data_IF_269785103170
#
_entry.id   IF_269785103170
#
_cell.length_a   1.000
_cell.length_b   1.000
_cell.length_c   1.000
_cell.angle_alpha   90.00
_cell.angle_beta   90.00
_cell.angle_gamma   90.00
#
_symmetry.space_group_name_H-M   'P 1'
#
loop_
_entity.id
_entity.type
_entity.pdbx_description
1 polymer ?
#
# COMPACT_ATOMS: atom_id res chain seq x y z
N UNK A 1 -13.09 23.14 4.71
CA UNK A 1 -12.25 22.74 3.84
C UNK A 1 -11.17 23.90 2.53
N UNK A 2 -10.30 23.92 3.08
CA UNK A 2 -9.46 24.11 2.16
C UNK A 2 -9.08 24.01 1.57
N UNK A 3 -9.87 24.76 -0.38
CA UNK A 3 -9.54 24.22 -1.22
C UNK A 3 -7.89 24.12 -1.98
N UNK A 4 -7.67 24.89 -1.43
CA UNK A 4 -6.04 25.23 -2.47
C UNK A 4 -5.06 24.49 -0.66
N UNK A 5 -3.47 23.58 -1.24
CA UNK A 5 -2.78 22.68 -0.91
C UNK A 5 -1.69 23.72 -0.28
N UNK A 6 -1.11 23.84 0.75
CA UNK A 6 0.14 24.90 0.76
C UNK A 6 1.14 24.26 1.13
N UNK A 7 2.19 24.68 1.18
CA UNK A 7 3.61 23.92 1.81
C UNK A 7 3.45 24.01 3.24
N UNK A 8 2.58 25.00 3.95
CA UNK A 8 2.66 24.64 5.05
C UNK A 8 1.63 23.29 5.51
N UNK A 9 0.60 23.06 5.02
CA UNK A 9 0.07 21.99 4.84
C UNK A 9 1.03 20.32 5.31
N UNK A 10 2.00 20.38 4.14
CA UNK A 10 2.87 19.27 4.23
C UNK A 10 4.01 18.95 5.53
N UNK A 11 4.22 20.83 5.96
CA UNK A 11 4.88 20.57 7.14
C UNK A 11 4.24 20.04 8.35
N UNK A 12 2.98 20.49 8.57
CA UNK A 12 2.14 20.58 9.46
C UNK A 12 1.87 18.90 9.56
N UNK A 13 1.43 18.41 8.39
CA UNK A 13 1.02 16.75 8.43
C UNK A 13 2.88 16.04 8.56
N UNK A 14 4.01 16.43 8.19
CA UNK A 14 5.04 15.74 8.41
C UNK A 14 5.32 15.93 9.74
N UNK A 15 5.19 17.07 11.01
CA UNK A 15 5.52 17.85 12.12
C UNK A 15 4.82 16.79 13.07
N UNK A 16 3.12 16.66 12.79
CA UNK A 16 1.84 15.73 13.21
C UNK A 16 2.48 14.42 13.07
N UNK A 17 3.06 13.56 12.01
CA UNK A 17 3.54 12.11 12.37
C UNK A 17 4.58 12.04 12.82
N UNK A 18 5.84 13.12 13.02
CA UNK A 18 7.02 13.09 13.86
C UNK A 18 6.64 13.03 15.65
N UNK A 19 5.99 13.77 15.87
CA UNK A 19 5.07 14.10 17.15
C UNK A 19 4.25 12.92 17.52
N UNK A 20 3.36 12.00 16.62
CA UNK A 20 3.18 10.76 17.16
C UNK A 20 4.05 9.79 17.19
N UNK A 21 5.12 10.09 16.65
CA UNK A 21 6.48 8.87 16.70
C UNK A 21 6.33 7.92 15.93
N UNK A 22 5.89 8.35 14.82
CA UNK A 22 6.20 7.73 12.93
C UNK A 22 7.52 7.73 12.70
N UNK A 23 8.36 6.73 12.52
CA UNK A 23 9.54 6.40 12.14
C UNK A 23 9.69 6.75 10.50
N UNK A 24 8.54 5.99 9.86
CA UNK A 24 8.78 6.04 8.38
C UNK A 24 7.31 6.60 7.82
N UNK A 25 7.97 7.52 7.08
CA UNK A 25 6.82 8.26 6.05
C UNK A 25 6.80 7.55 4.69
N UNK A 26 5.25 6.83 4.17
CA UNK A 26 5.05 6.44 2.99
C UNK A 26 4.29 7.55 2.44
N UNK A 27 5.18 7.93 1.11
CA UNK A 27 4.03 8.73 0.27
C UNK A 27 3.89 7.64 -1.16
N UNK A 28 2.54 7.68 -1.25
CA UNK A 28 2.23 7.04 -2.79
C UNK A 28 1.30 8.49 -3.51
N UNK A 29 2.53 8.24 -4.43
CA UNK A 29 2.03 9.53 -5.12
C UNK A 29 1.80 9.14 -6.74
N UNK A 30 0.93 8.67 -6.77
CA UNK A 30 -0.10 7.85 -7.77
C UNK A 30 -1.22 8.31 -8.13
N UNK A 31 -2.23 8.22 -8.92
CA UNK A 31 -3.13 8.54 -9.25
C UNK A 31 -3.38 7.94 -10.56
N UNK A 32 -4.70 6.78 -9.74
CA UNK A 32 -4.53 5.87 -10.89
C UNK A 32 -3.09 5.12 -11.19
N UNK A 33 -2.96 5.30 -12.67
CA UNK A 33 -1.66 4.88 -13.57
C UNK A 33 -0.36 5.76 -13.93
N UNK A 34 -1.25 7.34 -13.29
CA UNK A 34 -0.43 8.27 -13.58
C UNK A 34 0.71 9.04 -12.16
N UNK A 35 1.44 9.60 -12.36
CA UNK A 35 2.52 10.01 -11.49
C UNK A 35 2.23 11.73 -10.81
N UNK A 36 2.51 12.08 -9.72
CA UNK A 36 2.49 12.94 -9.18
C UNK A 36 3.37 14.01 -9.37
N UNK A 37 4.51 13.69 -10.35
CA UNK A 37 6.02 14.85 -10.26
C UNK A 37 6.35 14.73 -11.75
N UNK A 38 6.92 15.48 -12.04
CA UNK A 38 7.41 15.50 -13.80
C UNK A 38 8.43 14.38 -14.21
N UNK A 39 7.80 13.70 -14.47
CA UNK A 39 8.53 12.06 -14.95
C UNK A 39 9.10 12.03 -16.31
N UNK A 40 9.64 11.43 -16.69
CA UNK A 40 10.32 11.07 -17.84
C UNK A 40 9.70 9.73 -18.33
N UNK A 41 9.05 9.09 -17.44
CA UNK A 41 8.97 7.81 -17.70
C UNK A 41 7.16 7.69 -17.90
N UNK A 42 6.54 8.44 -17.11
CA UNK A 42 5.17 8.28 -17.03
C UNK A 42 4.66 9.51 -17.01
N UNK A 43 3.16 9.14 -17.44
CA UNK A 43 2.08 11.00 -17.50
C UNK A 43 2.23 11.20 -15.72
N UNK A 44 2.58 12.89 -16.28
CA UNK A 44 1.84 13.30 -15.35
C UNK A 44 0.44 13.58 -14.84
N UNK A 45 -0.12 13.34 -13.47
CA UNK A 45 -1.54 13.32 -13.54
C UNK A 45 -2.12 15.22 -13.92
N UNK A 46 -2.73 14.87 -14.67
CA UNK A 46 -3.89 15.53 -15.62
C UNK A 46 -5.08 15.38 -14.93
N UNK A 47 -5.93 16.32 -14.84
CA UNK A 47 -7.39 15.91 -14.93
C UNK A 47 -8.25 17.47 -15.52
N UNK A 48 -8.40 16.94 -17.09
CA UNK A 48 -9.22 18.06 -17.55
C UNK A 48 -10.20 18.15 -17.61
N UNK A 49 -11.22 19.15 -18.30
CA UNK A 49 -12.31 20.17 -17.74
C UNK A 49 -13.47 18.94 -18.48
N UNK A 50 -12.97 18.43 -19.27
CA UNK A 50 -14.17 17.75 -19.33
C UNK A 50 -14.95 16.75 -18.74
N UNK A 51 -13.57 16.13 -17.79
CA UNK A 51 -14.46 15.29 -17.26
C UNK A 51 -15.19 15.82 -16.08
N UNK A 52 -15.48 16.92 -15.29
CA UNK A 52 -16.17 17.26 -14.67
C UNK A 52 -17.46 17.10 -14.30
N UNK A 53 -18.20 17.11 -15.07
CA UNK A 53 -19.53 16.46 -14.94
C UNK A 53 -20.17 15.14 -14.70
N UNK A 54 -19.49 14.15 -13.53
CA UNK A 54 -20.29 13.21 -13.88
C UNK A 54 -20.45 12.68 -12.21
N UNK A 55 -19.10 12.97 -11.26
CA UNK A 55 -19.13 12.67 -9.65
C UNK A 55 -18.63 13.64 -8.60
N UNK A 56 -18.79 13.47 -7.34
CA UNK A 56 -18.05 14.15 -6.44
C UNK A 56 -16.67 13.66 -6.73
N UNK A 57 -16.20 12.60 -6.67
CA UNK A 57 -14.69 12.26 -7.19
C UNK A 57 -14.19 12.72 -8.10
N UNK A 58 -14.61 13.30 -9.08
CA UNK A 58 -14.32 14.05 -10.56
C UNK A 58 -13.60 15.10 -9.87
N UNK A 59 -14.54 15.54 -9.01
CA UNK A 59 -14.05 17.44 -8.55
C UNK A 59 -13.21 17.51 -7.40
N UNK A 60 -12.69 16.00 -7.00
CA UNK A 60 -12.11 15.66 -6.07
C UNK A 60 -10.22 15.76 -6.38
N UNK A 61 -10.52 14.48 -7.43
CA UNK A 61 -9.45 14.45 -8.53
C UNK A 61 -9.34 15.72 -9.41
N UNK A 62 -10.10 16.44 -9.73
CA UNK A 62 -9.43 17.75 -9.96
C UNK A 62 -8.92 18.15 -9.77
N UNK A 63 -9.31 18.79 -7.83
CA UNK A 63 -9.12 19.62 -7.25
C UNK A 63 -7.61 18.87 -7.10
N UNK A 64 -6.76 17.86 -6.88
CA UNK A 64 -6.02 17.44 -6.73
C UNK A 64 -4.87 17.45 -8.01
N UNK A 65 -5.44 17.67 -8.71
CA UNK A 65 -4.77 17.67 -10.45
C UNK A 65 -4.59 19.26 -10.36
N UNK A 66 -5.04 20.21 -9.61
CA UNK A 66 -4.80 21.75 -10.00
C UNK A 66 -3.92 22.23 -8.73
N UNK A 67 -4.17 21.09 -7.75
CA UNK A 67 -3.03 21.72 -6.75
C UNK A 67 -1.59 21.54 -7.20
N UNK A 68 -1.43 20.30 -7.57
CA UNK A 68 -0.06 19.62 -7.94
C UNK A 68 0.59 20.55 -8.98
N UNK A 69 0.10 21.00 -10.36
CA UNK A 69 -0.18 21.39 -11.13
C UNK A 69 0.63 23.03 -10.98
N UNK A 70 -0.24 23.43 -10.16
CA UNK A 70 0.12 24.99 -9.28
C UNK A 70 1.46 24.74 -8.69
N UNK A 71 1.92 23.98 -7.60
CA UNK A 71 2.90 23.39 -6.96
C UNK A 71 4.36 23.50 -7.44
N UNK A 72 3.98 22.27 -8.81
CA UNK A 72 4.76 22.41 -10.01
C UNK A 72 5.63 23.76 -10.35
N UNK A 73 4.72 24.60 -10.99
CA UNK A 73 4.54 25.62 -11.37
C UNK A 73 5.10 26.77 -10.47
N UNK A 74 5.34 26.43 -9.24
CA UNK A 74 5.71 27.54 -7.99
C UNK A 74 7.09 26.81 -8.11
N UNK A 75 7.70 25.60 -8.59
CA UNK A 75 8.90 25.22 -8.29
C UNK A 75 8.66 24.69 -6.76
N UNK A 76 7.68 24.39 -6.46
CA UNK A 76 7.55 23.64 -4.67
C UNK A 76 7.02 22.09 -5.50
N UNK A 77 7.92 21.43 -5.50
CA UNK A 77 7.71 19.61 -6.01
C UNK A 77 7.46 19.19 -4.49
N UNK A 78 5.84 19.39 -4.42
CA UNK A 78 5.74 18.12 -3.02
C UNK A 78 6.03 17.35 -2.30
N UNK A 79 6.66 16.22 -3.37
CA UNK A 79 7.34 14.99 -3.19
C UNK A 79 8.78 15.34 -2.33
N UNK A 80 9.31 16.26 -3.34
CA UNK A 80 10.66 16.74 -2.80
C UNK A 80 10.57 17.58 -1.40
N UNK A 81 9.66 17.88 -0.69
CA UNK A 81 9.19 19.07 -0.01
C UNK A 81 8.96 17.70 1.46
N UNK A 82 7.97 16.88 1.05
CA UNK A 82 7.35 16.10 1.68
C UNK A 82 8.53 14.97 2.71
N UNK A 83 9.69 14.69 1.52
CA UNK A 83 10.98 13.70 1.88
C UNK A 83 12.03 14.43 2.75
N UNK A 84 12.27 15.83 1.70
CA UNK A 84 13.13 17.03 3.16
C UNK A 84 12.52 16.98 4.22
N UNK A 85 11.31 17.11 4.25
CA UNK A 85 10.51 17.32 5.83
C UNK A 85 10.78 16.02 6.80
N UNK A 86 10.11 14.96 6.48
CA UNK A 86 10.31 13.32 6.74
C UNK A 86 11.40 13.63 7.54
N UNK A 87 13.00 13.58 6.29
CA UNK A 87 14.36 13.55 7.08
C UNK A 87 14.56 14.83 7.94
N UNK A 88 14.14 16.31 7.99
CA UNK A 88 14.48 16.86 9.13
C UNK A 88 13.61 17.02 10.51
N UNK A 89 12.67 15.75 10.35
CA UNK A 89 12.26 15.33 11.74
C UNK A 89 12.51 14.00 12.40
N UNK A 90 13.48 13.54 11.42
CA UNK A 90 14.30 12.12 11.98
C UNK A 90 13.33 10.85 11.54
N UNK A 91 12.34 11.12 10.21
CA UNK A 91 12.05 9.81 9.53
C UNK A 91 12.34 9.96 8.20
N UNK A 92 12.21 8.32 7.66
CA UNK A 92 12.74 8.14 6.74
C UNK A 92 11.25 8.32 5.95
N UNK A 93 11.70 8.87 4.87
CA UNK A 93 10.71 9.24 3.61
C UNK A 93 11.04 7.86 2.29
N UNK A 94 10.08 6.90 2.32
CA UNK A 94 9.53 6.21 1.50
C UNK A 94 8.77 6.43 0.11
N UNK A 95 9.01 5.70 -0.85
CA UNK A 95 7.96 6.06 -2.35
C UNK A 95 7.32 4.95 -2.47
N UNK A 96 6.14 5.01 -2.34
CA UNK A 96 5.13 3.62 -2.62
C UNK A 96 4.68 3.76 -4.40
N UNK A 97 5.40 2.98 -4.60
CA UNK A 97 4.77 2.32 -6.27
C UNK A 97 3.69 1.51 -6.29
N UNK A 98 2.24 1.50 -7.02
CA UNK A 98 1.33 1.16 -6.98
C UNK A 98 1.66 0.25 -8.46
N UNK A 99 1.75 -1.15 -8.16
CA UNK A 99 2.04 -2.15 -9.41
C UNK A 99 0.66 -2.63 -9.41
N UNK A 100 0.27 -2.32 -10.54
CA UNK A 100 -0.82 -2.70 -11.47
C UNK A 100 -2.18 -2.46 -10.87
N UNK A 101 -2.10 -0.58 -10.41
CA UNK A 101 -3.30 0.05 -10.22
C UNK A 101 -5.03 0.09 -11.64
N UNK A 102 -5.64 -0.38 -11.45
CA UNK A 102 -7.09 -0.28 -12.22
C UNK A 102 -7.71 0.17 -11.83
N UNK A 103 -7.86 1.35 -10.83
CA UNK A 103 -8.49 2.50 -10.48
C UNK A 103 -9.40 3.07 -12.01
N UNK A 104 -10.67 3.44 -12.05
CA UNK A 104 -11.86 3.36 -13.16
C UNK A 104 -11.22 2.95 -14.41
N UNK A 105 -10.53 1.75 -14.50
CA UNK A 105 -10.00 1.07 -15.97
C UNK A 105 -11.64 0.34 -16.85
N UNK A 106 -12.58 0.76 -16.01
CA UNK A 106 -13.51 0.60 -17.15
C UNK A 106 -14.04 1.43 -17.92
N UNK A 107 -13.73 2.86 -17.81
CA UNK A 107 -13.63 3.95 -18.16
C UNK A 107 -12.32 4.06 -18.94
N UNK A 108 -12.26 4.03 -20.49
CA UNK A 108 -11.42 4.06 -21.40
C UNK A 108 -11.14 5.52 -21.43
N UNK A 109 -11.80 6.16 -21.45
CA UNK A 109 -11.76 7.79 -21.40
C UNK A 109 -11.17 8.67 -19.95
N UNK A 110 -11.23 7.61 -18.88
CA UNK A 110 -10.89 8.14 -17.80
C UNK A 110 -9.25 9.12 -17.69
N UNK A 111 -9.13 9.99 -17.25
CA UNK A 111 -7.76 10.89 -16.91
C UNK A 111 -7.08 9.74 -16.29
N UNK A 112 -7.46 8.88 -15.45
CA UNK A 112 -6.55 8.25 -14.24
C UNK A 112 -5.48 7.14 -15.60
N UNK A 113 -5.95 6.69 -16.39
CA UNK A 113 -5.21 5.85 -17.49
C UNK A 113 -3.92 6.32 -17.80
N UNK A 114 -2.88 5.85 -17.70
CA UNK A 114 -1.44 6.66 -18.78
C UNK A 114 -1.68 6.14 -19.70
N UNK A 115 -0.95 6.98 -20.26
CA UNK A 115 -1.08 6.65 -22.13
C UNK A 115 -0.34 5.96 -22.30
N UNK A 116 0.87 4.77 -21.67
CA UNK A 116 1.43 3.89 -21.77
C UNK A 116 0.00 2.36 -21.99
N UNK A 117 -0.65 2.70 -20.94
CA UNK A 117 -1.86 1.80 -20.81
C UNK A 117 -2.83 1.85 -22.16
N UNK A 118 -3.01 3.22 -22.42
CA UNK A 118 -3.94 3.34 -23.35
C UNK A 118 -3.33 3.11 -24.90
N UNK A 119 -1.86 3.09 -25.14
CA UNK A 119 -1.53 2.88 -26.55
C UNK A 119 -1.32 1.44 -27.06
N UNK A 120 -0.76 0.82 -25.43
CA UNK A 120 -0.90 -0.55 -25.86
C UNK A 120 -1.64 -1.76 -24.77
N UNK A 121 -2.80 -1.39 -25.67
CA UNK A 121 -3.85 -2.70 -25.55
C UNK A 121 -3.26 -4.02 -25.83
N UNK A 122 -2.42 -4.32 -26.39
CA UNK A 122 -2.09 -6.02 -26.32
C UNK A 122 -0.49 -6.46 -24.80
N UNK A 123 -0.75 -5.21 -24.11
CA UNK A 123 -0.01 -5.32 -23.04
C UNK A 123 -1.05 -5.52 -21.94
N UNK A 124 -2.06 -5.26 -22.48
CA UNK A 124 -3.36 -5.74 -20.47
C UNK A 124 -3.26 -7.16 -20.77
N UNK A 125 -3.99 -7.42 -19.44
CA UNK A 125 -4.48 -9.04 -19.34
C UNK A 125 -5.45 -9.27 -19.86
N UNK A 126 -5.32 -10.63 -20.84
CA UNK A 126 -6.60 -11.04 -21.62
C UNK A 126 -6.98 -12.27 -20.12
N UNK A 127 -8.60 -12.59 -20.13
CA UNK A 127 -9.19 -13.41 -19.39
C UNK A 127 -10.93 -12.98 -19.48
N UNK A 128 -11.22 -14.45 -18.79
CA UNK A 128 -12.62 -14.11 -18.38
C UNK A 128 -13.05 -13.48 -17.39
N UNK A 129 -14.27 -12.63 -17.41
CA UNK A 129 -14.24 -11.41 -15.68
C UNK A 129 -13.96 -10.00 -15.99
N UNK A 130 -14.70 -9.22 -15.85
CA UNK A 130 -14.73 -8.13 -15.81
C UNK A 130 -13.15 -7.51 -15.20
N UNK A 131 -12.66 -8.45 -14.14
CA UNK A 131 -11.51 -8.03 -13.37
C UNK A 131 -10.24 -8.18 -13.86
N UNK A 132 -10.65 -9.70 -15.20
CA UNK A 132 -8.94 -9.57 -15.56
C UNK A 132 -8.50 -8.69 -17.06
N UNK A 133 -9.25 -8.73 -17.67
CA UNK A 133 -9.04 -7.83 -18.90
C UNK A 133 -8.70 -6.37 -18.82
N UNK A 134 -8.10 -5.71 -17.95
CA UNK A 134 -7.50 -4.60 -18.02
C UNK A 134 -6.35 -4.25 -17.28
N UNK A 135 -5.91 -5.00 -16.71
CA UNK A 135 -4.63 -4.87 -15.61
C UNK A 135 -3.10 -5.13 -16.74
N UNK A 136 -2.60 -4.58 -16.47
CA UNK A 136 -0.76 -4.38 -17.06
C UNK A 136 -0.38 -6.15 -17.20
N UNK A 137 -0.22 -6.79 -18.09
CA UNK A 137 0.62 -8.22 -18.07
C UNK A 137 1.76 -8.29 -17.79
N UNK A 138 2.35 -8.37 -16.30
CA UNK A 138 3.22 -8.33 -15.94
C UNK A 138 4.26 -9.52 -16.41
N UNK A 139 3.56 -10.43 -17.13
CA UNK A 139 4.50 -11.83 -18.12
C UNK A 139 5.26 -11.25 -19.10
N UNK A 140 5.12 -10.12 -19.68
CA UNK A 140 5.38 -9.36 -20.53
C UNK A 140 6.97 -8.07 -20.26
N UNK A 141 7.97 -8.27 -20.72
CA UNK A 141 9.13 -7.97 -20.81
C UNK A 141 9.27 -6.11 -20.90
N UNK A 142 7.84 -5.52 -22.02
CA UNK A 142 7.58 -4.31 -21.86
C UNK A 142 7.21 -3.73 -20.70
N UNK A 143 5.98 -4.62 -19.76
CA UNK A 143 5.97 -4.03 -18.65
C UNK A 143 6.14 -4.00 -17.80
N UNK A 144 7.39 -4.65 -17.37
CA UNK A 144 7.98 -4.70 -16.37
C UNK A 144 9.12 -3.61 -16.49
N UNK A 145 9.69 -3.88 -17.83
CA UNK A 145 10.68 -2.44 -18.30
C UNK A 145 10.30 -1.07 -17.89
N UNK A 146 8.73 -0.91 -18.23
CA UNK A 146 8.04 0.34 -18.15
C UNK A 146 7.83 0.40 -16.35
N UNK A 147 7.54 -0.06 -15.42
CA UNK A 147 8.11 -0.56 -14.17
C UNK A 147 9.00 -0.08 -13.64
N UNK A 148 10.11 -0.81 -14.15
CA UNK A 148 11.63 -0.40 -13.96
C UNK A 148 12.19 0.83 -14.49
N UNK A 149 11.85 1.42 -15.74
CA UNK A 149 11.97 2.91 -15.92
C UNK A 149 11.34 4.29 -14.90
N UNK A 150 10.14 4.02 -14.58
CA UNK A 150 9.41 4.13 -13.33
C UNK A 150 9.90 4.54 -12.11
N UNK A 151 10.94 3.38 -11.62
CA UNK A 151 11.43 3.08 -10.05
C UNK A 151 12.42 3.75 -10.38
N UNK A 152 13.59 3.71 -12.23
CA UNK A 152 14.50 4.33 -11.39
C UNK A 152 14.43 5.81 -12.01
N UNK A 153 13.62 6.52 -12.18
CA UNK A 153 13.16 8.26 -12.54
C UNK A 153 12.94 8.40 -11.42
N UNK A 154 12.19 7.39 -10.51
CA UNK A 154 11.74 7.84 -8.22
C UNK A 154 13.14 8.01 -8.13
N UNK A 155 13.94 6.83 -7.93
CA UNK A 155 15.08 6.87 -7.21
C UNK A 155 16.14 7.99 -7.96
N UNK A 156 16.58 8.02 -9.04
CA UNK A 156 17.68 9.22 -9.39
C UNK A 156 17.25 10.21 -9.00
N UNK A 157 15.60 10.76 -8.77
CA UNK A 157 15.36 12.28 -9.01
C UNK A 157 14.89 12.96 -7.46
N UNK A 158 14.89 11.41 -6.86
CA UNK A 158 14.29 12.13 -5.03
C UNK A 158 15.01 11.46 -4.22
N UNK A 159 15.58 12.59 -3.16
CA UNK A 159 16.65 12.11 -2.16
C UNK A 159 15.76 10.60 -1.18
N UNK A 160 15.09 10.05 -1.62
CA UNK A 160 14.30 9.04 -0.95
C UNK A 160 15.06 8.07 0.40
N UNK A 161 14.61 7.49 1.09
CA UNK A 161 15.28 6.41 1.62
C UNK A 161 15.14 5.29 1.36
N UNK A 162 13.63 4.86 0.95
CA UNK A 162 13.51 3.58 0.46
C UNK A 162 12.74 3.70 -0.94
N UNK A 163 12.24 2.59 -1.62
CA UNK A 163 11.11 2.51 -2.28
C UNK A 163 10.08 1.05 -1.72
N UNK A 164 8.53 1.22 -2.22
CA UNK A 164 8.05 0.37 -1.88
C UNK A 164 6.94 0.04 -2.81
N UNK A 165 7.28 -1.61 -3.21
CA UNK A 165 6.16 -1.92 -4.27
C UNK A 165 5.10 -2.57 -3.45
N UNK A 166 3.73 -1.82 -4.26
CA UNK A 166 2.57 -2.23 -3.60
C UNK A 166 1.50 -2.83 -4.45
N UNK A 167 1.72 -4.29 -4.20
CA UNK A 167 1.28 -5.11 -4.57
C UNK A 167 -0.23 -5.81 -4.25
N UNK A 168 -0.98 -4.51 -3.41
CA UNK A 168 -2.43 -5.16 -2.52
C UNK A 168 -3.18 -4.89 -3.58
N UNK A 169 -3.25 -3.38 -4.57
CA UNK A 169 -3.87 -2.72 -4.80
C UNK A 169 -5.24 -3.72 -6.32
N UNK A 170 -4.54 -4.33 -6.13
CA UNK A 170 -5.12 -5.57 -7.47
C UNK A 170 -4.21 -6.20 -8.06
N UNK A 171 -4.56 -7.79 -7.23
CA UNK A 171 -3.17 -8.69 -6.96
C UNK A 171 -2.89 -9.38 -8.08
N UNK A 172 -3.21 -8.89 -9.36
CA UNK A 172 -3.23 -10.02 -10.58
C UNK A 172 -2.34 -9.10 -11.75
N UNK A 173 -1.36 -9.77 -11.58
CA UNK A 173 -0.14 -9.73 -12.70
C UNK A 173 -0.25 -10.09 -13.67
N UNK A 174 -0.40 -11.68 -13.79
CA UNK A 174 -0.01 -12.19 -14.87
C UNK A 174 -2.03 -13.45 -15.19
N UNK A 175 -1.57 -13.44 -16.62
CA UNK A 175 -2.94 -14.84 -16.97
C UNK A 175 -2.56 -15.78 -16.52
N UNK A 176 -3.59 -16.50 -15.48
CA UNK A 176 -3.86 -18.03 -15.31
C UNK A 176 -3.08 -19.00 -15.54
N UNK A 177 -2.96 -18.74 -17.11
CA UNK A 177 -2.19 -19.93 -17.75
C UNK A 177 -0.21 -18.75 -17.72
N UNK A 178 -0.10 -17.91 -17.83
CA UNK A 178 1.19 -17.72 -17.27
C UNK A 178 1.82 -17.19 -15.40
N UNK A 179 0.86 -17.89 -15.01
CA UNK A 179 1.22 -18.05 -13.18
C UNK A 179 1.97 -18.09 -13.48
N UNK A 180 3.67 -17.44 -13.46
CA UNK A 180 4.99 -18.06 -13.30
C UNK A 180 5.57 -17.39 -11.94
N UNK A 181 6.00 -17.86 -10.83
CA UNK A 181 6.40 -16.90 -9.43
C UNK A 181 8.16 -16.45 -10.63
N UNK A 182 8.62 -17.15 -11.21
CA UNK A 182 9.80 -16.96 -11.41
C UNK A 182 10.01 -15.43 -12.16
N UNK A 183 8.77 -15.07 -12.75
CA UNK A 183 8.74 -14.02 -13.47
C UNK A 183 8.86 -12.60 -12.41
N UNK A 184 7.93 -12.54 -11.48
CA UNK A 184 8.08 -11.73 -10.61
C UNK A 184 9.40 -11.93 -9.63
N UNK A 185 9.44 -13.07 -9.54
CA UNK A 185 11.16 -12.86 -9.05
C UNK A 185 12.30 -12.05 -9.84
N UNK A 186 12.03 -12.47 -10.81
CA UNK A 186 13.26 -11.79 -11.88
C UNK A 186 13.06 -10.02 -11.89
N UNK A 187 11.94 -9.71 -11.57
CA UNK A 187 11.33 -8.37 -11.52
C UNK A 187 12.06 -7.24 -10.30
N UNK A 188 11.54 -8.86 -9.18
CA UNK A 188 12.09 -8.01 -7.94
C UNK A 188 13.63 -8.16 -7.62
N UNK A 189 14.39 -9.23 -8.33
CA UNK A 189 15.67 -9.03 -8.48
C UNK A 189 16.21 -7.58 -9.32
N UNK A 190 15.34 -7.21 -10.35
CA UNK A 190 16.02 -6.46 -11.27
C UNK A 190 15.57 -4.80 -10.39
N UNK A 191 14.87 -4.63 -9.53
CA UNK A 191 14.38 -3.65 -8.66
C UNK A 191 15.12 -3.62 -7.66
N UNK A 192 15.48 -4.41 -7.14
CA UNK A 192 16.96 -4.59 -6.10
C UNK A 192 18.31 -4.12 -6.61
N UNK A 193 18.58 -4.58 -7.69
CA UNK A 193 19.92 -4.52 -8.86
C UNK A 193 19.75 -2.66 -8.95
N UNK A 194 18.96 -2.12 -9.68
CA UNK A 194 18.72 -0.88 -9.64
C UNK A 194 18.64 0.30 -8.60
N UNK A 195 18.02 -0.56 -7.31
CA UNK A 195 18.00 0.52 -6.16
C UNK A 195 19.47 0.52 -5.54
N UNK A 196 20.54 -0.22 -5.87
CA UNK A 196 21.41 -0.91 -5.09
C UNK A 196 22.68 0.47 -6.10
N UNK A 197 22.32 0.13 -7.32
CA UNK A 197 23.36 0.84 -8.57
C UNK A 197 23.37 2.29 -8.23
N UNK A 198 22.04 2.93 -7.34
CA UNK A 198 21.79 4.03 -7.16
C UNK A 198 22.26 4.75 -6.03
N UNK A 199 22.17 3.65 -4.87
CA UNK A 199 22.04 3.83 -4.04
C UNK A 199 23.89 3.66 -3.48
N UNK A 200 24.52 3.14 -4.59
CA UNK A 200 25.95 3.27 -4.11
C UNK A 200 26.42 4.56 -5.32
N UNK A 201 26.18 4.99 -6.33
CA UNK A 201 26.24 6.14 -6.60
C UNK A 201 26.00 7.41 -6.10
N UNK A 202 24.95 7.36 -5.26
CA UNK A 202 24.84 8.15 -4.14
C UNK A 202 25.45 8.14 -2.38
N UNK A 203 26.26 7.07 -2.56
CA UNK A 203 27.15 6.91 -1.23
C UNK A 203 25.56 6.80 0.05
N UNK A 204 24.29 6.20 -0.59
CA UNK A 204 23.43 6.22 0.33
C UNK A 204 22.43 4.89 -0.18
N UNK A 205 21.77 4.04 0.60
CA UNK A 205 21.66 2.78 0.16
C UNK A 205 20.16 2.77 0.03
N UNK A 206 19.41 2.46 -0.95
CA UNK A 206 18.01 2.67 -1.02
C UNK A 206 17.41 1.32 -0.43
N UNK A 207 16.34 1.44 0.50
CA UNK A 207 15.59 0.56 1.20
C UNK A 207 14.76 0.05 -0.32
N UNK A 208 14.11 -1.54 -0.18
CA UNK A 208 13.29 -2.06 -0.82
C UNK A 208 12.50 -3.05 -0.11
N UNK A 209 11.15 -2.15 -0.23
CA UNK A 209 10.00 -2.89 0.84
C UNK A 209 8.77 -3.50 -0.63
N UNK A 210 8.00 -4.52 0.35
CA UNK A 210 6.94 -5.01 -0.88
C UNK A 210 5.32 -4.76 0.15
N UNK A 211 4.61 -4.23 -0.34
CA UNK A 211 3.26 -4.52 0.62
C UNK A 211 2.61 -5.47 0.11
N UNK A 212 2.36 -6.26 0.54
CA UNK A 212 1.55 -8.08 0.40
C UNK A 212 0.33 -8.01 0.87
N UNK A 213 -0.35 -9.14 0.21
CA UNK A 213 -1.59 -9.65 0.82
C UNK A 213 -1.25 -10.49 1.97
N UNK A 214 -2.38 -10.32 2.51
CA UNK A 214 -2.61 -10.30 3.95
C UNK A 214 -1.80 -12.00 4.64
N UNK A 215 -2.06 -12.94 3.10
CA UNK A 215 -1.58 -14.39 3.40
C UNK A 215 -0.60 -14.81 2.37
N UNK A 216 -0.25 -15.88 2.95
CA UNK A 216 1.01 -16.54 1.84
C UNK A 216 0.39 -17.35 0.74
N UNK A 217 -0.69 -17.76 1.06
CA UNK A 217 -1.64 -18.83 0.35
C UNK A 217 -2.25 -17.29 -1.32
N UNK A 218 -2.56 -16.43 -0.76
CA UNK A 218 -3.02 -14.94 -1.66
C UNK A 218 -1.90 -14.41 -1.97
N UNK A 219 -0.31 -14.65 -1.55
CA UNK A 219 0.77 -14.04 -2.12
C UNK A 219 1.16 -15.26 -3.22
N UNK A 220 1.11 -16.44 -3.47
CA UNK A 220 1.14 -17.24 -4.12
C UNK A 220 0.35 -17.37 -5.31
N UNK A 221 -1.24 -17.36 -4.57
CA UNK A 221 -1.83 -17.04 -5.66
C UNK A 221 -1.69 -15.79 -6.93
N UNK A 222 -1.00 -14.72 -6.50
CA UNK A 222 -0.85 -13.50 -7.28
C UNK A 222 0.62 -13.68 -7.89
N UNK A 223 1.30 -14.86 -7.68
CA UNK A 223 2.52 -15.33 -8.62
C UNK A 223 3.30 -14.51 -7.78
N UNK A 224 2.79 -13.84 -6.63
CA UNK A 224 4.47 -13.40 -5.55
C UNK A 224 5.29 -14.59 -4.86
N UNK A 225 6.53 -15.04 -4.83
CA UNK A 225 7.23 -15.82 -4.37
C UNK A 225 7.99 -15.09 -3.20
N UNK A 226 7.27 -14.77 -1.50
CA UNK A 226 7.82 -13.77 -0.70
C UNK A 226 8.38 -14.58 0.02
N UNK A 227 8.61 -15.74 -0.32
CA UNK A 227 9.93 -16.62 0.41
C UNK A 227 11.42 -16.45 -0.14
N UNK A 228 11.19 -16.58 -1.37
CA UNK A 228 12.16 -16.22 -2.32
C UNK A 228 13.03 -14.84 -2.13
N UNK A 229 11.75 -14.00 -1.90
CA UNK A 229 12.43 -12.35 -1.79
C UNK A 229 12.92 -11.82 -0.62
N UNK A 230 12.70 -12.69 0.09
CA UNK A 230 13.36 -12.60 1.71
C UNK A 230 14.75 -13.18 1.77
N UNK A 231 14.44 -14.54 1.34
CA UNK A 231 15.75 -15.72 1.61
C UNK A 231 16.98 -15.43 0.88
N UNK A 232 16.96 -14.73 -0.61
CA UNK A 232 18.10 -13.75 -1.16
C UNK A 232 17.86 -12.14 -0.86
N UNK A 233 17.35 -12.07 -0.08
CA UNK A 233 17.71 -10.13 0.38
C UNK A 233 16.98 -9.26 -0.61
N UNK A 234 16.26 -9.56 -1.44
CA UNK A 234 15.92 -8.42 -2.58
C UNK A 234 15.07 -7.59 -1.77
N UNK A 235 14.40 -7.89 -0.55
CA UNK A 235 13.73 -7.35 -0.39
C UNK A 235 14.01 -6.94 1.59
N UNK A 236 13.90 -5.50 1.86
CA UNK A 236 14.52 -4.74 3.19
C UNK A 236 13.40 -5.40 4.66
N UNK A 237 12.19 -5.09 4.40
CA UNK A 237 11.04 -5.51 4.47
C UNK A 237 9.29 -5.68 4.14
N UNK A 238 8.76 -6.40 4.52
CA UNK A 238 7.64 -6.66 4.18
C UNK A 238 6.41 -5.63 5.18
N UNK A 239 5.37 -5.35 4.62
CA UNK A 239 3.92 -5.21 4.78
C UNK A 239 2.75 -5.71 4.64
N UNK A 240 2.12 -6.76 5.36
CA UNK A 240 1.52 -7.38 5.03
C UNK A 240 0.11 -6.89 5.16
N UNK A 241 -0.62 -6.64 4.23
CA UNK A 241 -1.89 -5.53 4.19
C UNK A 241 -2.99 -6.40 4.05
N UNK A 242 -4.51 -6.32 4.44
CA UNK A 242 -5.63 -6.15 3.54
C UNK A 242 -6.12 -4.84 2.75
N UNK A 243 -6.35 -5.45 1.69
CA UNK A 243 -7.02 -4.67 0.88
C UNK A 243 -7.63 -3.43 1.07
N UNK A 244 -8.55 -3.57 1.92
CA UNK A 244 -9.15 -2.14 2.16
C UNK A 244 -9.76 -2.10 3.72
N UNK A 245 -9.91 -2.86 4.50
CA UNK A 245 -9.92 -2.74 5.95
C UNK A 245 -8.75 -3.29 6.53
N UNK A 246 -9.24 -3.20 8.12
CA UNK A 246 -8.04 -3.80 8.83
C UNK A 246 -8.76 -5.25 9.24
N UNK A 247 -8.09 -5.69 8.65
CA UNK A 247 -7.81 -7.32 9.36
C UNK A 247 -7.32 -8.04 10.57
N UNK A 248 -7.79 -8.44 11.83
CA UNK A 248 -7.21 -8.60 12.98
C UNK A 248 -6.70 -10.26 13.06
N UNK A 249 -7.09 -11.73 12.12
CA UNK A 249 -6.45 -12.69 12.17
C UNK A 249 -5.98 -12.54 10.80
N UNK A 250 -4.76 -11.65 10.50
CA UNK A 250 -3.44 -12.00 10.07
C UNK A 250 -2.27 -12.79 10.21
N UNK A 251 -2.10 -14.34 9.21
CA UNK A 251 -1.34 -15.23 10.34
C UNK A 251 0.13 -14.70 9.75
N UNK A 252 0.55 -13.40 10.73
CA UNK A 252 1.44 -12.67 10.61
C UNK A 252 3.08 -14.11 10.99
N UNK A 253 2.60 -14.77 12.16
CA UNK A 253 3.46 -16.57 12.13
C UNK A 253 4.07 -16.77 11.00
N UNK A 254 3.20 -17.50 9.67
CA UNK A 254 3.71 -17.87 8.80
C UNK A 254 4.53 -17.13 7.80
N UNK A 255 4.78 -15.68 7.55
CA UNK A 255 5.08 -14.80 6.87
C UNK A 255 6.59 -14.91 7.88
N UNK A 256 6.87 -14.92 9.24
CA UNK A 256 7.67 -14.28 9.44
C UNK A 256 8.50 -16.45 9.83
N UNK A 257 7.71 -17.55 9.44
CA UNK A 257 8.40 -18.79 9.55
C UNK A 257 9.27 -18.60 7.78
N UNK A 258 8.72 -18.12 6.89
CA UNK A 258 10.04 -18.19 5.55
C UNK A 258 10.89 -16.87 5.47
N UNK A 259 10.31 -15.93 6.26
CA UNK A 259 10.94 -14.74 6.44
C UNK A 259 11.73 -14.22 7.74
N UNK A 260 12.78 -15.08 8.04
CA UNK A 260 13.50 -15.02 9.44
C UNK A 260 14.22 -14.10 9.85
N UNK A 261 14.51 -13.31 8.88
CA UNK A 261 15.42 -11.96 8.57
C UNK A 261 14.79 -11.31 8.34
N UNK A 262 14.33 -10.82 7.79
CA UNK A 262 12.81 -9.69 6.85
C UNK A 262 12.00 -9.26 7.95
N UNK A 263 11.96 -8.19 8.55
CA UNK A 263 11.08 -7.61 9.36
C UNK A 263 10.07 -7.57 8.51
N UNK A 264 8.47 -8.14 9.41
CA UNK A 264 7.55 -7.88 8.41
C UNK A 264 6.05 -7.44 9.57
N UNK A 265 6.00 -6.27 8.96
CA UNK A 265 5.01 -5.11 9.70
C UNK A 265 3.64 -5.88 8.91
N UNK A 266 2.59 -5.27 9.26
CA UNK A 266 0.89 -5.62 9.76
C UNK A 266 0.25 -3.64 9.19
N UNK A 267 -0.22 -3.67 8.35
CA UNK A 267 -1.43 -2.71 7.69
C UNK A 267 -2.45 -2.59 9.03
N UNK A 268 -3.26 -1.36 9.12
CA UNK A 268 -4.19 -0.92 9.99
C UNK A 268 -4.66 -0.63 9.17
N UNK A 269 -5.74 -0.54 8.52
CA UNK A 269 -7.01 0.29 7.96
C UNK A 269 -7.75 1.46 8.64
N UNK A 270 -8.68 2.19 8.55
CA UNK A 270 -9.54 2.90 9.46
C UNK A 270 -10.90 2.17 9.50
N UNK A 271 -10.83 1.14 9.29
CA UNK A 271 -12.43 0.57 9.31
C UNK A 271 -12.08 -1.22 9.53
N UNK A 272 -13.26 -1.55 9.92
CA UNK A 272 -13.33 -3.16 10.33
C UNK A 272 -14.53 -3.43 9.83
N UNK A 273 -14.63 -4.23 9.17
CA UNK A 273 -15.92 -4.65 8.28
C UNK A 273 -16.85 -3.48 7.67
N UNK A 274 -16.13 -2.87 7.41
CA UNK A 274 -16.51 -1.70 6.44
C UNK A 274 -17.33 -0.59 7.24
N UNK A 275 -17.07 -0.72 9.25
CA UNK A 275 -17.14 0.24 9.47
C UNK A 275 -16.44 1.06 10.16
N UNK A 276 -16.35 2.72 11.14
CA UNK A 276 -15.07 3.23 10.95
C UNK A 276 -14.84 2.55 12.58
N UNK A 277 -13.72 2.26 13.36
CA UNK A 277 -12.46 1.72 14.36
C UNK A 277 -13.09 2.56 15.38
N UNK A 278 -13.23 2.34 16.48
CA UNK A 278 -13.05 2.81 17.53
C UNK A 278 -11.66 3.55 18.08
N UNK A 279 -11.00 4.25 18.88
CA UNK A 279 -9.68 3.78 18.98
C UNK A 279 -9.11 3.11 19.62
N UNK A 280 -10.13 2.61 20.99
CA UNK A 280 -10.07 1.06 21.45
C UNK A 280 -9.62 0.02 20.92
N UNK A 281 -10.83 0.02 19.90
CA UNK A 281 -10.47 -0.73 18.46
C UNK A 281 -9.28 -0.97 17.71
N UNK A 282 -8.67 0.00 17.74
CA UNK A 282 -7.82 0.07 16.81
C UNK A 282 -6.49 -0.46 17.90
N UNK A 283 -6.33 -0.15 19.29
CA UNK A 283 -5.18 -0.51 20.38
C UNK A 283 -5.79 -2.25 20.54
N UNK A 284 -6.61 -2.77 20.15
CA UNK A 284 -7.27 -3.88 20.53
C UNK A 284 -6.63 -4.87 19.10
N UNK A 285 -6.83 -4.06 17.88
CA UNK A 285 -6.12 -4.85 16.39
C UNK A 285 -4.66 -5.03 16.69
N UNK A 286 -4.33 -3.63 16.77
CA UNK A 286 -2.54 -3.81 16.95
C UNK A 286 -2.02 -4.88 18.03
N UNK A 287 -2.85 -4.91 19.53
CA UNK A 287 -2.37 -5.89 20.23
C UNK A 287 -2.43 -7.24 19.59
N UNK A 288 -3.50 -7.56 19.15
CA UNK A 288 -3.29 -9.18 18.21
C UNK A 288 -2.85 -9.21 17.25
N UNK A 289 -2.52 -8.18 16.32
CA UNK A 289 -1.43 -8.64 15.53
C UNK A 289 0.10 -8.36 15.95
N UNK A 290 0.90 -7.61 16.90
CA UNK A 290 1.64 -7.90 17.48
C UNK A 290 1.98 -9.47 18.21
N UNK A 291 0.90 -9.56 18.82
CA UNK A 291 1.02 -11.02 19.47
C UNK A 291 1.28 -12.34 18.26
N UNK A 292 0.44 -12.19 17.15
CA UNK A 292 0.58 -12.43 16.16
C UNK A 292 2.23 -12.79 15.12
N UNK A 293 3.19 -11.83 16.05
CA UNK A 293 4.45 -11.85 15.66
C UNK A 293 4.39 -10.26 14.42
N UNK A 294 3.65 -9.55 14.06
CA UNK A 294 4.42 -8.07 13.57
C UNK A 294 5.46 -7.74 14.40
N UNK A 295 6.23 -7.06 13.87
CA UNK A 295 7.34 -6.22 14.29
C UNK A 295 6.97 -5.01 14.22
N UNK A 296 6.09 -4.30 13.62
CA UNK A 296 5.22 -3.21 13.47
C UNK A 296 4.39 -2.66 12.63
N UNK A 297 3.28 -1.43 13.05
CA UNK A 297 2.10 -0.85 12.35
C UNK A 297 2.41 0.15 11.15
N UNK A 298 1.52 -0.30 9.92
CA UNK A 298 1.68 0.17 8.75
C UNK A 298 0.17 1.09 8.75
N UNK A 299 0.43 2.42 9.21
CA UNK A 299 -1.24 2.75 8.95
C UNK A 299 -1.56 3.18 7.62
N UNK A 300 -2.32 2.59 6.85
CA UNK A 300 -2.83 2.67 5.47
C UNK A 300 -3.66 4.08 4.86
N UNK A 301 -3.94 4.79 6.13
CA UNK A 301 -4.50 5.72 5.80
C UNK A 301 -5.03 6.85 6.94
N UNK A 302 -4.19 7.59 7.28
CA UNK A 302 -4.16 9.04 8.55
C UNK A 302 -5.43 9.42 8.66
N UNK A 303 -6.03 9.53 7.55
CA UNK A 303 -7.80 10.44 7.58
C UNK A 303 -8.61 9.01 8.04
N UNK A 304 -8.24 8.20 8.04
CA UNK A 304 -9.37 7.12 9.00
C UNK A 304 -8.90 6.87 10.34
N UNK A 305 -7.20 6.92 10.78
CA UNK A 305 -7.10 6.49 12.02
C UNK A 305 -6.16 7.98 12.98
N UNK A 306 -6.48 8.99 13.68
CA UNK A 306 -6.02 10.17 13.42
C UNK A 306 -4.52 9.45 13.89
N UNK A 307 -3.57 10.98 13.85
CA UNK A 307 -2.41 10.67 14.02
C UNK A 307 -1.87 10.10 15.62
N UNK A 308 -2.24 11.08 16.56
CA UNK A 308 -2.46 10.83 17.71
C UNK A 308 -2.45 9.54 18.61
N UNK A 309 -2.99 8.60 17.85
CA UNK A 309 -3.26 7.18 18.41
C UNK A 309 -2.42 6.33 18.23
N UNK A 310 -1.06 6.51 17.00
CA UNK A 310 -0.27 5.92 16.78
C UNK A 310 0.76 6.04 17.87
N UNK A 311 1.48 6.81 18.72
CA UNK A 311 1.79 6.55 20.18
C UNK A 311 1.54 5.26 20.94
N UNK A 312 -0.10 5.18 20.89
CA UNK A 312 -0.35 3.85 21.61
C UNK A 312 0.08 2.13 20.89
N UNK A 313 0.40 2.48 19.90
CA UNK A 313 0.46 1.14 18.87
C UNK A 313 1.60 0.90 17.97
N UNK A 314 2.47 1.96 18.83
CA UNK A 314 3.96 1.62 18.05
C UNK A 314 4.59 0.45 19.16
N UNK A 315 4.38 -0.53 19.87
CA UNK A 315 4.88 -1.31 20.62
C UNK A 315 3.73 -2.08 21.49
N UNK A 316 4.01 -3.17 21.90
CA UNK A 316 3.34 -3.59 22.84
C UNK A 316 3.21 -3.13 24.23
N UNK A 317 4.61 -2.72 24.15
CA UNK A 317 4.75 -1.67 25.51
C UNK A 317 3.87 -0.87 25.95
N UNK A 318 3.64 0.24 24.82
CA UNK A 318 3.01 1.34 24.39
C UNK A 318 1.34 0.57 24.35
N UNK A 319 0.96 -0.37 24.35
CA UNK A 319 -0.54 -0.98 24.59
C UNK A 319 -0.59 -0.95 25.99
N UNK A 320 0.26 -1.57 26.81
CA UNK A 320 -0.18 -2.04 28.01
C UNK A 320 -1.20 -1.29 28.64
N UNK A 321 -0.85 0.25 28.50
CA UNK A 321 -2.00 0.80 29.49
C UNK A 321 -2.90 1.47 28.74
N UNK A 322 -2.95 0.42 27.26
CA UNK A 322 -4.14 1.78 26.65
C UNK A 322 -5.81 0.94 26.47
N UNK A 323 -6.87 1.25 26.91
CA UNK A 323 -7.99 0.73 26.61
C UNK A 323 -8.24 -0.09 25.09
N UNK A 324 -8.77 -1.28 25.27
CA UNK A 324 -8.78 -2.18 24.04
C UNK A 324 -10.12 -2.10 23.97
N UNK A 325 -10.53 -2.68 22.84
CA UNK A 325 -12.42 -2.91 22.47
C UNK A 325 -11.65 -4.46 21.46
N UNK A 326 -12.40 -5.51 21.95
CA UNK A 326 -11.63 -6.72 20.89
C UNK A 326 -12.95 -6.37 19.82
N UNK A 327 -13.13 -6.64 18.65
CA UNK A 327 -14.37 -6.45 17.75
C UNK A 327 -13.94 -7.23 17.00
N UNK A 328 -15.01 -8.32 16.45
CA UNK A 328 -14.61 -9.04 15.12
C UNK A 328 -15.67 -8.66 14.13
N UNK A 329 -15.37 -8.74 12.58
CA UNK A 329 -15.90 -8.15 11.53
C UNK A 329 -15.93 -9.40 10.38
N UNK A 330 -16.85 -9.51 9.54
CA UNK A 330 -16.45 -10.33 8.05
C UNK A 330 -15.18 -9.76 7.76
N UNK A 331 -14.71 -10.65 7.00
CA UNK A 331 -13.47 -10.54 6.39
C UNK A 331 -14.25 -9.62 5.07
N UNK A 332 -13.40 -8.28 4.76
CA UNK A 332 -13.87 -7.71 3.51
C UNK A 332 -14.21 -8.67 2.47
N UNK A 333 -14.83 -8.30 1.28
CA UNK A 333 -15.08 -9.32 0.32
C UNK A 333 -14.47 -9.40 -1.20
N UNK A 334 -13.01 -9.53 -0.66
CA UNK A 334 -12.20 -10.54 -1.58
C UNK A 334 -12.35 -11.45 -1.47
N UNK A 335 -12.89 -12.13 -2.32
CA UNK A 335 -12.68 -14.21 -2.41
C UNK A 335 -11.17 -14.68 -2.50
N UNK A 336 -10.64 -14.96 -1.58
CA UNK A 336 -10.43 -16.09 -1.17
C UNK A 336 -9.67 -16.05 -0.10
N UNK A 337 -10.01 -16.37 1.05
CA UNK A 337 -9.55 -17.13 2.39
C UNK A 337 -10.49 -18.59 2.76
N UNK A 338 -10.34 -19.87 2.52
CA UNK A 338 -10.94 -20.70 3.50
C UNK A 338 -9.95 -20.80 4.96
N UNK A 339 -10.28 -19.42 5.37
CA UNK A 339 -9.43 -19.69 6.85
C UNK A 339 -10.92 -19.30 7.24
N UNK A 340 -11.23 -20.06 8.64
CA UNK A 340 -12.07 -20.23 9.70
C UNK A 340 -13.14 -19.10 10.25
N UNK A 341 -13.04 -18.35 9.44
CA UNK A 341 -13.94 -17.27 9.17
C UNK A 341 -15.65 -17.57 8.85
N UNK A 342 -15.75 -18.71 8.66
CA UNK A 342 -17.32 -19.49 8.92
C UNK A 342 -18.07 -19.11 9.69
N UNK A 343 -17.64 -18.66 11.25
CA UNK A 343 -18.87 -18.14 12.16
C UNK A 343 -19.27 -16.90 11.89
N UNK A 344 -19.34 -15.82 10.98
CA UNK A 344 -19.67 -14.46 11.32
C UNK A 344 -20.31 -14.19 9.75
N UNK A 345 -21.67 -13.95 9.51
CA UNK A 345 -22.38 -13.80 10.23
C UNK A 345 -22.69 -15.15 10.97
N UNK A 346 -23.23 -15.07 12.22
CA UNK A 346 -23.32 -15.94 13.06
C UNK A 346 -25.32 -16.15 13.18
N UNK A 347 -26.08 -16.73 12.82
CA UNK A 347 -27.79 -16.86 12.76
C UNK A 347 -27.83 -17.63 14.08
N UNK A 348 -28.36 -16.96 14.51
CA UNK A 348 -28.88 -17.34 16.48
C UNK A 348 -30.18 -17.62 16.13
N UNK A 349 -30.57 -19.08 17.10
CA UNK A 349 -31.88 -19.39 17.30
C UNK A 349 -32.40 -19.58 18.27
N UNK A 350 -33.27 -19.25 19.26
CA UNK A 350 -33.55 -18.84 20.19
C UNK A 350 -33.54 -20.92 20.60
N UNK A 351 -32.99 -20.88 21.94
CA UNK A 351 -32.62 -21.84 22.83
C UNK A 351 -31.38 -22.55 22.51
N UNK A 352 -30.79 -22.11 21.41
CA UNK A 352 -29.39 -22.67 20.94
C UNK A 352 -28.46 -21.98 20.75
N UNK A 353 -27.53 -21.83 22.29
CA UNK A 353 -26.71 -21.79 22.49
C UNK A 353 -25.23 -21.57 21.06
N UNK A 354 -24.71 -20.85 20.95
CA UNK A 354 -23.39 -21.14 19.98
C UNK A 354 -22.02 -20.17 20.79
N UNK A 355 -21.34 -21.27 20.94
CA UNK A 355 -19.92 -20.56 21.51
C UNK A 355 -18.88 -19.87 20.40
N UNK A 356 -18.54 -18.66 20.39
CA UNK A 356 -17.65 -17.98 19.80
C UNK A 356 -16.27 -18.44 20.97
N UNK A 357 -15.09 -19.11 19.97
CA UNK A 357 -13.85 -18.80 20.93
C UNK A 357 -13.18 -17.40 20.41
N UNK A 358 -12.86 -16.25 21.22
CA UNK A 358 -12.31 -14.97 20.85
C UNK A 358 -10.78 -15.02 21.34
N UNK A 359 -10.07 -14.83 20.63
CA UNK A 359 -8.48 -14.54 21.49
C UNK A 359 -8.35 -13.03 21.50
N UNK A 360 -8.21 -12.72 22.37
CA UNK A 360 -7.34 -11.11 23.22
C UNK A 360 -6.31 -11.44 24.10
N UNK A 361 -5.06 -11.53 23.31
CA UNK A 361 -3.79 -11.55 23.88
C UNK A 361 -3.63 -10.48 25.09
N UNK A 362 -3.15 -10.94 26.23
CA UNK A 362 -2.81 -10.09 27.42
C UNK A 362 -1.81 -9.48 27.23
N UNK A 363 -1.58 -7.99 27.76
CA UNK A 363 -0.64 -7.05 27.70
C UNK A 363 -0.30 -6.54 29.01
#
# INVERSE_FOLDING_TARGET
>A
SRDTVRTEDIHRLTAGAANAGVTTLVLSPQLGQNVAWPSQAADVFTYGEVALRRSKTDSMHKKCSDNLHRLLQAQQDPIELFLRRARLRGMEGVISLRMNDRLEIERTDSPLLSAFWQQHPAYRLSGEGRASTYGLNFALDQVRDYYLSLLRDTCERYPLDGVELDFTRHPLFSSRQEKNSAIMNHFIEQVRATTAEIGDRRNRPILVSARIPSTLQDCTAAGLAVADWCRFDWVDFLTVAPLQSTETEIPVWEFKAVCDRTPVYTALGGTLGGRPMAVETVHAAAATLFDNGAEGMYLSSTAAIPLHVFKGIKSMEALANQSKLYAWGPKGTTASSAGNNALLPITLSPGQPRAITLHAPET
#
